data_IF_484446435626
#
_entry.id   IF_484446435626
#
_cell.length_a   1.000
_cell.length_b   1.000
_cell.length_c   1.000
_cell.angle_alpha   90.00
_cell.angle_beta   90.00
_cell.angle_gamma   90.00
#
_symmetry.space_group_name_H-M   'P 1'
#
loop_
_entity.id
_entity.type
_entity.pdbx_description
1 polymer ?
#
# COMPACT_ATOMS: atom_id res chain seq x y z
N UNK A 1 20.87 10.63 -11.80
CA UNK A 1 19.54 9.17 -11.66
C UNK A 1 19.21 8.31 -12.58
N UNK A 2 19.28 7.52 -12.92
CA UNK A 2 18.46 6.97 -13.97
C UNK A 2 17.00 6.85 -13.23
N UNK A 3 15.92 6.99 -13.81
CA UNK A 3 14.69 6.18 -13.59
C UNK A 3 14.60 4.58 -13.39
N UNK A 4 14.14 3.80 -12.43
CA UNK A 4 14.29 2.65 -12.31
C UNK A 4 12.92 2.19 -12.98
N UNK A 5 13.08 1.22 -13.73
CA UNK A 5 11.89 1.03 -13.78
C UNK A 5 11.97 -0.82 -13.00
N UNK A 6 10.64 -1.03 -12.29
CA UNK A 6 10.43 -1.91 -11.29
C UNK A 6 9.37 -2.99 -12.20
N UNK A 7 9.42 -4.65 -12.33
CA UNK A 7 8.24 -5.00 -12.11
C UNK A 7 7.14 -5.19 -11.15
N UNK A 8 6.13 -4.76 -11.85
CA UNK A 8 4.58 -4.65 -11.04
C UNK A 8 4.11 -5.65 -11.54
N UNK A 9 3.28 -6.39 -10.04
CA UNK A 9 2.43 -7.35 -10.17
C UNK A 9 0.94 -7.18 -10.10
N UNK A 10 0.57 -6.69 -10.89
CA UNK A 10 -0.55 -5.86 -10.96
C UNK A 10 -2.32 -7.30 -10.36
N UNK A 11 -1.92 -8.62 -10.76
CA UNK A 11 -3.27 -9.04 -10.10
C UNK A 11 -3.07 -8.96 -8.69
N UNK A 12 -1.94 -9.30 -7.99
CA UNK A 12 -2.12 -9.58 -6.48
C UNK A 12 -1.60 -8.13 -5.89
N UNK A 13 -1.08 -6.98 -6.72
CA UNK A 13 -1.50 -5.66 -6.29
C UNK A 13 -3.00 -5.13 -5.73
N UNK A 14 -3.37 -5.19 -7.10
CA UNK A 14 -5.24 -5.02 -7.53
C UNK A 14 -6.09 -5.82 -6.21
N UNK A 15 -5.89 -6.96 -5.70
CA UNK A 15 -6.40 -7.90 -4.98
C UNK A 15 -5.88 -7.14 -3.42
N UNK A 16 -4.67 -7.24 -2.84
CA UNK A 16 -4.22 -6.59 -1.76
C UNK A 16 -4.65 -5.20 -1.43
N UNK A 17 -4.49 -4.04 -3.01
CA UNK A 17 -5.43 -3.18 -2.59
C UNK A 17 -6.48 -3.19 -2.57
N UNK A 18 -7.80 -3.44 -3.12
CA UNK A 18 -8.85 -4.35 -2.75
C UNK A 18 -8.88 -5.03 -0.92
N UNK A 19 -8.40 -5.83 -0.66
CA UNK A 19 -8.35 -6.01 1.06
C UNK A 19 -7.90 -5.07 1.98
N UNK A 20 -6.86 -4.27 1.93
CA UNK A 20 -6.30 -3.13 2.11
C UNK A 20 -7.47 -1.99 2.40
N UNK A 21 -8.26 -1.71 1.32
CA UNK A 21 -9.45 -0.96 1.61
C UNK A 21 -10.71 -1.59 1.99
N UNK A 22 -11.01 -2.05 1.85
CA UNK A 22 -12.32 -3.09 2.28
C UNK A 22 -11.92 -3.37 3.84
N UNK A 23 -10.82 -3.57 4.03
CA UNK A 23 -10.89 -3.92 6.05
C UNK A 23 -10.42 -2.75 6.64
N UNK A 24 -10.07 -1.37 5.59
CA UNK A 24 -9.67 -0.23 6.56
C UNK A 24 -11.14 0.70 6.89
N UNK A 25 -12.07 0.23 6.30
CA UNK A 25 -13.90 0.79 5.95
C UNK A 25 -14.37 0.06 6.66
N UNK A 26 -14.12 -1.61 6.86
CA UNK A 26 -15.27 -2.35 7.57
C UNK A 26 -14.31 -3.19 8.44
N UNK A 27 -14.00 -2.61 9.69
CA UNK A 27 -12.73 -2.78 10.78
C UNK A 27 -14.35 -3.65 11.53
N UNK A 28 -13.38 -5.05 12.25
CA UNK A 28 -13.80 -6.04 12.84
C UNK A 28 -15.18 -6.70 11.93
N UNK A 29 -16.12 -6.32 11.59
CA UNK A 29 -17.05 -6.68 10.14
C UNK A 29 -15.76 -7.17 9.30
N UNK A 30 -14.98 -7.36 8.89
CA UNK A 30 -14.20 -8.01 7.62
C UNK A 30 -12.70 -8.40 7.98
N UNK A 31 -13.13 -10.04 8.52
CA UNK A 31 -11.67 -10.27 8.83
C UNK A 31 -11.45 -9.76 10.22
N UNK A 32 -12.04 -9.19 10.83
CA UNK A 32 -11.43 -9.40 12.58
C UNK A 32 -10.23 -8.19 12.46
N UNK A 33 -10.28 -7.33 11.99
CA UNK A 33 -8.94 -6.25 11.85
C UNK A 33 -9.50 -5.06 12.81
N UNK A 34 -8.60 -4.48 13.38
CA UNK A 34 -8.47 -3.38 14.15
C UNK A 34 -8.00 -2.47 13.86
N UNK A 35 -7.73 -1.23 13.32
CA UNK A 35 -7.02 -0.06 13.00
C UNK A 35 -6.30 0.17 14.57
N UNK A 36 -6.70 0.33 15.82
CA UNK A 36 -5.79 0.19 16.90
C UNK A 36 -4.65 -0.87 17.10
N UNK A 37 -4.79 -2.41 16.71
CA UNK A 37 -3.96 -3.01 16.86
C UNK A 37 -3.05 -2.72 16.13
N UNK A 38 -3.01 -2.35 14.74
CA UNK A 38 -2.03 -2.25 13.89
C UNK A 38 -1.29 -0.74 14.26
N UNK A 39 -1.83 0.28 14.93
CA UNK A 39 -1.26 1.34 15.39
C UNK A 39 -0.26 0.80 16.90
N UNK A 40 -0.36 -0.30 17.82
CA UNK A 40 0.20 -0.46 18.76
C UNK A 40 0.88 -1.20 18.53
N UNK A 41 1.22 -1.91 17.68
CA UNK A 41 2.12 -3.39 17.33
C UNK A 41 2.93 -2.70 16.26
N UNK A 42 2.93 -1.86 15.44
CA UNK A 42 3.80 -0.88 14.67
C UNK A 42 4.18 0.38 15.42
N UNK A 43 3.94 0.64 16.38
CA UNK A 43 3.82 2.45 17.24
C UNK A 43 5.62 2.88 16.60
N UNK A 44 6.19 2.10 17.01
CA UNK A 44 7.83 3.13 16.77
C UNK A 44 8.10 3.18 15.70
N UNK A 45 7.45 2.03 14.32
CA UNK A 45 7.82 2.01 13.14
C UNK A 45 6.55 3.71 12.61
N UNK A 46 5.84 3.52 13.33
CA UNK A 46 5.00 4.57 12.61
C UNK A 46 5.61 5.99 12.94
N UNK A 47 5.80 6.46 14.59
CA UNK A 47 6.70 7.00 14.98
C UNK A 47 7.07 8.06 14.08
N UNK A 48 8.41 6.85 13.76
CA UNK A 48 9.42 7.51 12.66
C UNK A 48 9.43 8.23 11.47
N UNK A 49 8.04 7.71 11.26
CA UNK A 49 7.47 7.97 9.94
C UNK A 49 6.68 8.93 9.62
N UNK A 50 6.08 9.59 11.32
CA UNK A 50 5.21 10.84 10.95
C UNK A 50 5.85 12.07 11.24
N UNK A 51 7.13 12.07 11.45
CA UNK A 51 7.99 13.17 11.81
C UNK A 51 9.03 13.53 10.16
N UNK A 52 8.56 12.82 9.65
CA UNK A 52 9.67 12.98 8.24
C UNK A 52 9.40 12.27 7.30
N UNK A 53 10.00 12.35 6.25
CA UNK A 53 9.60 11.35 4.60
C UNK A 53 10.61 10.45 4.94
N UNK A 54 10.33 9.33 4.60
CA UNK A 54 10.83 7.50 4.60
C UNK A 54 9.91 7.45 3.15
N UNK A 55 11.03 6.09 2.20
CA UNK A 55 10.66 5.45 1.08
C UNK A 55 9.61 4.44 1.48
N UNK A 56 10.07 3.97 2.96
CA UNK A 56 8.79 3.10 3.28
C UNK A 56 8.08 3.56 4.33
N UNK A 57 7.10 3.93 3.50
CA UNK A 57 5.86 4.54 4.12
C UNK A 57 5.41 3.92 5.32
N UNK A 58 4.35 5.04 5.73
CA UNK A 58 3.36 4.10 6.75
C UNK A 58 2.39 3.35 6.23
N UNK A 59 1.80 3.65 5.07
CA UNK A 59 1.23 2.76 4.15
C UNK A 59 1.65 1.30 3.62
N UNK A 60 2.92 1.60 3.79
CA UNK A 60 3.75 0.11 3.17
C UNK A 60 3.82 -0.97 4.53
N UNK A 61 3.95 -0.57 5.44
CA UNK A 61 3.89 -1.38 6.98
C UNK A 61 2.29 -1.32 6.98
N UNK A 62 1.09 -0.76 6.61
CA UNK A 62 -0.02 -0.89 6.54
C UNK A 62 -0.39 -2.23 5.75
N UNK A 63 0.26 -2.19 4.66
CA UNK A 63 0.32 -2.99 3.65
C UNK A 63 0.77 -4.32 3.80
N UNK A 64 2.03 -4.36 4.50
CA UNK A 64 2.63 -5.51 5.20
C UNK A 64 1.53 -6.12 6.19
N UNK A 65 0.97 -5.33 7.06
CA UNK A 65 0.26 -6.12 7.91
C UNK A 65 -1.22 -6.45 7.37
N UNK A 66 -1.59 -5.62 6.69
CA UNK A 66 -3.28 -6.26 5.61
C UNK A 66 -2.89 -7.69 5.65
N UNK A 67 -1.34 -7.65 4.45
CA UNK A 67 -1.13 -8.85 4.09
C UNK A 67 -1.09 -10.49 5.17
N UNK A 68 0.12 -9.68 6.06
CA UNK A 68 -0.34 -10.84 6.90
C UNK A 68 -1.60 -11.15 7.74
N UNK A 69 -2.41 -10.25 8.03
CA UNK A 69 -3.68 -10.70 8.33
C UNK A 69 -4.90 -11.01 7.56
N UNK A 70 -4.59 -11.08 6.21
CA UNK A 70 -6.11 -11.42 4.98
C UNK A 70 -5.17 -13.18 4.98
N UNK A 71 -3.73 -13.56 5.26
CA UNK A 71 -3.17 -14.64 4.67
C UNK A 71 -3.80 -16.33 4.25
N UNK A 72 -3.91 -15.98 3.19
CA UNK A 72 -4.34 -16.85 2.14
C UNK A 72 -3.31 -17.73 1.51
N UNK A 73 -3.00 -18.02 2.78
CA UNK A 73 -1.48 -18.84 2.15
C UNK A 73 -1.90 -19.89 1.33
N UNK A 74 -1.23 -20.30 0.13
CA UNK A 74 -1.79 -21.30 -0.31
C UNK A 74 -1.96 -23.09 -0.17
N UNK A 75 -1.88 -23.40 1.08
CA UNK A 75 -2.15 -24.02 2.07
C UNK A 75 -3.79 -23.66 2.71
N UNK A 76 -3.91 -22.50 3.31
CA UNK A 76 -5.19 -22.17 3.22
C UNK A 76 -6.45 -22.44 2.52
N UNK A 77 -6.35 -21.84 1.18
CA UNK A 77 -6.88 -22.18 0.14
C UNK A 77 -6.99 -23.12 -0.51
N UNK A 78 -6.37 -23.97 -0.25
CA UNK A 78 -6.02 -25.50 -0.81
C UNK A 78 -6.95 -26.31 -0.22
N UNK A 79 -7.23 -26.11 1.38
CA UNK A 79 -8.15 -26.88 2.53
C UNK A 79 -9.62 -26.16 2.03
N UNK A 80 -9.76 -25.07 1.35
CA UNK A 80 -11.38 -24.57 1.34
C UNK A 80 -11.66 -24.96 -0.31
N UNK A 81 -10.60 -26.04 -0.74
CA UNK A 81 -11.02 -26.53 -2.38
C UNK A 81 -11.12 -27.57 -2.45
N UNK A 82 -11.54 -28.58 -2.69
CA UNK A 82 -12.09 -29.81 -3.20
C UNK A 82 -10.35 -30.53 -3.96
N UNK A 83 -10.36 -31.58 -4.06
CA UNK A 83 -8.98 -31.80 -4.98
C UNK A 83 -9.51 -31.66 -6.16
N UNK A 84 -10.09 -31.95 -7.03
CA UNK A 84 -10.74 -31.61 -8.51
C UNK A 84 -10.26 -30.36 -8.49
N UNK A 85 -10.34 -29.26 -7.96
CA UNK A 85 -9.94 -27.91 -7.95
C UNK A 85 -8.41 -26.99 -7.79
N UNK A 86 -7.34 -28.75 -7.85
CA UNK A 86 -6.42 -28.07 -7.02
C UNK A 86 -5.19 -28.22 -8.40
N UNK A 87 -5.45 -28.49 -9.16
CA UNK A 87 -4.66 -28.15 -10.59
C UNK A 87 -5.01 -26.80 -11.10
N UNK A 88 -6.35 -25.99 -11.51
CA UNK A 88 -6.66 -25.18 -11.67
C UNK A 88 -6.32 -23.91 -10.78
N UNK A 89 -6.29 -24.27 -9.59
CA UNK A 89 -5.83 -23.55 -8.52
C UNK A 89 -4.41 -23.46 -8.19
N UNK A 90 -3.61 -24.36 -8.74
CA UNK A 90 -1.95 -24.36 -8.52
C UNK A 90 -1.13 -23.67 -9.73
N UNK A 91 -2.74 -23.79 -10.98
CA UNK A 91 -1.80 -23.19 -12.18
C UNK A 91 -2.36 -21.68 -11.77
N UNK A 92 -3.18 -21.47 -11.38
CA UNK A 92 -3.47 -19.53 -11.35
C UNK A 92 -2.16 -19.34 -10.29
N UNK A 93 -2.01 -19.97 -9.21
CA UNK A 93 -0.99 -19.33 -8.32
C UNK A 93 0.92 -19.34 -9.05
N UNK A 94 0.97 -20.16 -9.84
CA UNK A 94 1.95 -20.18 -10.71
C UNK A 94 2.31 -19.06 -11.78
N UNK A 95 1.23 -18.66 -12.65
CA UNK A 95 0.77 -17.36 -13.55
C UNK A 95 1.01 -16.28 -12.63
N UNK A 96 0.86 -16.26 -11.31
CA UNK A 96 0.52 -15.30 -10.59
C UNK A 96 2.26 -14.80 -10.29
N UNK A 97 3.16 -15.53 -9.48
CA UNK A 97 4.20 -15.49 -9.43
C UNK A 97 4.83 -15.53 -11.06
N UNK A 98 5.15 -16.11 -11.86
CA UNK A 98 5.15 -15.80 -13.11
C UNK A 98 5.15 -14.45 -13.74
N UNK A 99 3.80 -13.68 -13.20
CA UNK A 99 4.18 -12.32 -13.69
C UNK A 99 5.17 -11.03 -13.60
N UNK A 100 5.86 -11.55 -12.20
CA UNK A 100 7.08 -10.73 -11.96
C UNK A 100 8.01 -11.71 -12.10
N UNK A 101 7.67 -12.07 -12.84
CA UNK A 101 9.05 -12.64 -13.81
C UNK A 101 9.74 -14.42 -12.87
N UNK A 102 9.59 -14.82 -11.93
CA UNK A 102 10.42 -15.38 -11.39
C UNK A 102 9.47 -16.64 -11.81
N UNK A 103 10.67 -17.62 -12.60
CA UNK A 103 10.22 -19.03 -13.21
C UNK A 103 9.93 -19.94 -12.07
N UNK A 104 8.85 -21.01 -12.38
CA UNK A 104 8.22 -21.80 -11.72
C UNK A 104 8.66 -23.09 -12.64
N UNK A 105 9.99 -23.58 -11.85
CA UNK A 105 10.11 -24.95 -12.41
C UNK A 105 9.31 -26.74 -11.59
N UNK A 106 8.08 -26.66 -11.98
CA UNK A 106 7.70 -27.62 -11.64
C UNK A 106 7.78 -29.05 -12.41
N UNK A 107 7.71 -30.34 -11.69
CA UNK A 107 7.70 -31.60 -12.69
C UNK A 107 6.10 -31.70 -13.12
N UNK A 108 5.66 -32.29 -14.10
CA UNK A 108 4.34 -32.87 -14.51
C UNK A 108 3.99 -33.72 -13.16
N UNK A 109 2.93 -33.14 -12.46
CA UNK A 109 2.24 -33.81 -11.21
C UNK A 109 0.84 -34.14 -12.32
N UNK A 110 0.39 -35.38 -11.72
CA UNK A 110 -0.85 -36.33 -12.46
C UNK A 110 -1.57 -35.87 -11.20
N UNK A 111 -2.61 -34.45 -11.37
CA UNK A 111 -3.45 -34.03 -10.44
C UNK A 111 -5.05 -35.11 -10.71
N UNK A 112 -5.00 -35.87 -12.39
CA UNK A 112 -5.72 -37.16 -11.42
C UNK A 112 -5.65 -38.04 -10.89
N UNK A 113 -4.55 -38.51 -10.31
CA UNK A 113 -4.44 -39.65 -9.14
C UNK A 113 -4.36 -38.55 -8.23
N UNK A 114 -4.30 -37.45 -7.83
CA UNK A 114 -4.10 -36.74 -6.31
C UNK A 114 -6.15 -36.92 -6.00
N UNK A 115 -6.61 -36.35 -7.15
CA UNK A 115 -8.06 -36.30 -6.78
C UNK A 115 -8.63 -37.76 -6.70
N UNK A 116 -8.41 -38.96 -7.38
CA UNK A 116 -8.63 -40.14 -7.25
C UNK A 116 -8.32 -40.79 -5.94
N UNK A 117 -7.38 -40.78 -5.43
CA UNK A 117 -7.10 -40.91 -4.15
C UNK A 117 -7.44 -39.63 -2.78
N UNK A 118 -8.23 -38.88 -3.04
CA UNK A 118 -8.56 -38.33 -2.27
C UNK A 118 -7.80 -37.17 -1.85
N UNK A 119 -6.84 -36.53 -1.98
CA UNK A 119 -5.60 -36.43 -1.42
C UNK A 119 -5.10 -37.08 -0.04
N UNK A 120 -4.97 -38.41 -0.06
CA UNK A 120 -4.38 -39.53 0.85
C UNK A 120 -3.03 -38.35 1.54
N UNK A 121 -2.08 -37.88 1.13
CA UNK A 121 -0.93 -37.16 1.67
C UNK A 121 0.24 -38.44 2.19
N UNK A 122 -0.33 -39.36 1.41
CA UNK A 122 0.66 -40.80 1.67
C UNK A 122 1.30 -41.48 0.30
N UNK A 123 0.23 -41.17 -0.77
CA UNK A 123 0.82 -41.77 -2.08
C UNK A 123 2.19 -40.52 -2.48
N UNK A 124 3.23 -41.47 -3.79
CA UNK A 124 3.91 -40.76 -4.46
C UNK A 124 3.04 -39.62 -4.79
N UNK A 125 2.18 -39.11 -5.94
CA UNK A 125 1.95 -37.76 -6.57
C UNK A 125 1.42 -37.05 -5.59
N UNK A 126 0.85 -37.54 -4.22
CA UNK A 126 -0.26 -36.60 -2.70
C UNK A 126 1.40 -36.02 -2.18
N UNK A 127 2.36 -36.76 -2.84
CA UNK A 127 3.89 -36.33 -1.27
C UNK A 127 4.90 -35.27 -2.85
N UNK A 128 4.63 -35.52 -3.80
CA UNK A 128 5.11 -34.57 -4.80
C UNK A 128 4.62 -33.29 -5.02
N UNK A 129 2.91 -33.41 -4.57
CA UNK A 129 2.02 -32.05 -4.71
C UNK A 129 2.27 -31.45 -3.88
N UNK A 130 2.59 -31.83 -1.93
CA UNK A 130 3.18 -31.11 -0.96
C UNK A 130 4.27 -30.23 -1.07
N UNK A 131 5.36 -30.98 -2.10
CA UNK A 131 6.74 -30.62 -2.39
C UNK A 131 6.65 -29.06 -2.94
N UNK A 132 5.55 -29.51 -3.84
CA UNK A 132 5.01 -28.17 -5.72
C UNK A 132 4.73 -27.03 -3.91
N UNK A 133 3.46 -27.15 -3.73
CA UNK A 133 3.23 -26.31 -2.82
C UNK A 133 3.43 -25.61 -1.93
N UNK A 134 4.73 -26.56 -0.87
CA UNK A 134 6.11 -25.67 -0.30
C UNK A 134 6.79 -24.95 -0.66
N UNK A 135 7.41 -25.29 -2.10
CA UNK A 135 7.96 -24.71 -2.93
C UNK A 135 7.33 -23.35 -3.62
N UNK A 136 6.32 -23.39 -3.73
CA UNK A 136 5.58 -21.78 -4.06
C UNK A 136 5.27 -20.85 -3.23
N UNK A 137 5.15 -21.49 -2.46
CA UNK A 137 4.87 -20.82 -0.68
C UNK A 137 6.49 -20.08 -0.62
N UNK A 138 7.06 -20.61 -0.70
CA UNK A 138 8.76 -20.17 -0.78
C UNK A 138 8.85 -19.00 -2.00
N UNK A 139 8.43 -19.57 -3.05
CA UNK A 139 8.55 -18.64 -4.37
C UNK A 139 7.30 -17.38 -3.84
N UNK A 140 6.28 -17.51 -3.55
CA UNK A 140 5.16 -16.02 -3.32
C UNK A 140 6.29 -15.62 -1.92
N UNK A 141 6.37 -15.96 -0.97
CA UNK A 141 7.55 -14.81 -0.12
C UNK A 141 8.41 -14.06 -0.66
N UNK A 142 9.48 -14.63 -1.60
CA UNK A 142 10.08 -13.83 -2.41
C UNK A 142 9.54 -12.98 -3.52
N UNK A 143 8.50 -12.79 -3.60
CA UNK A 143 8.10 -12.11 -4.44
C UNK A 143 7.18 -10.76 -3.67
N UNK A 144 6.80 -11.37 -2.64
CA UNK A 144 5.78 -10.47 -1.43
C UNK A 144 6.42 -9.17 -2.18
N UNK A 145 7.72 -8.71 -1.39
CA UNK A 145 7.87 -7.10 -1.56
C UNK A 145 7.70 -6.26 -2.79
N UNK A 146 7.48 -7.36 -3.50
CA UNK A 146 6.99 -6.69 -5.02
C UNK A 146 5.91 -6.48 -4.91
N UNK A 147 5.14 -7.54 -4.33
CA UNK A 147 3.52 -6.93 -4.35
C UNK A 147 3.19 -5.75 -3.38
N UNK A 148 3.69 -5.78 -2.58
CA UNK A 148 3.41 -4.73 -1.45
C UNK A 148 3.49 -3.24 -1.82
N UNK A 149 5.14 -3.31 -2.86
CA UNK A 149 5.50 -2.03 -3.37
C UNK A 149 4.61 -1.36 -4.81
N UNK A 150 3.98 -2.57 -5.40
CA UNK A 150 3.28 -2.50 -6.74
C UNK A 150 1.94 -2.04 -5.99
N UNK A 151 0.99 -2.67 -4.63
CA UNK A 151 0.22 -2.22 -4.29
C UNK A 151 -0.15 -0.80 -3.72
N UNK A 152 1.13 -0.61 -2.73
CA UNK A 152 1.47 1.03 -2.54
C UNK A 152 1.51 1.85 -4.09
N UNK A 153 2.07 1.48 -4.92
CA UNK A 153 1.89 2.41 -6.06
C UNK A 153 1.00 2.68 -6.93
N UNK A 154 -0.54 1.40 -6.46
CA UNK A 154 -1.70 1.87 -7.05
C UNK A 154 -2.28 2.70 -6.12
N UNK A 155 -2.68 2.09 -4.81
CA UNK A 155 -2.93 3.48 -3.77
C UNK A 155 -2.70 4.57 -3.35
N UNK A 156 -1.59 4.78 -4.04
CA UNK A 156 -0.69 6.21 -3.95
C UNK A 156 -1.71 7.02 -4.85
N UNK A 157 -2.82 6.73 -5.91
CA UNK A 157 -3.24 7.28 -6.86
C UNK A 157 -4.17 7.72 -5.94
N UNK A 158 -5.24 6.76 -5.39
CA UNK A 158 -6.34 6.75 -4.58
C UNK A 158 -6.52 8.14 -3.21
N UNK A 159 -6.57 9.30 -3.82
CA UNK A 159 -6.57 10.40 -2.95
C UNK A 159 -7.43 10.46 -1.71
N UNK A 160 -8.76 9.79 -2.10
CA UNK A 160 -9.46 9.49 -1.08
C UNK A 160 -9.56 8.33 -0.07
N UNK A 161 -8.85 7.88 0.10
CA UNK A 161 -8.27 6.70 0.80
C UNK A 161 -6.90 7.36 1.86
N UNK A 162 -5.90 7.52 0.64
CA UNK A 162 -4.68 8.23 1.60
C UNK A 162 -4.96 9.68 2.47
N UNK A 163 -5.92 10.70 1.93
CA UNK A 163 -7.05 11.23 3.13
C UNK A 163 -7.46 10.85 4.25
N UNK A 164 -8.55 9.58 4.07
CA UNK A 164 -9.00 8.44 5.12
C UNK A 164 -8.17 8.47 6.10
N UNK A 165 -7.09 7.34 5.60
CA UNK A 165 -6.16 6.97 6.15
C UNK A 165 -5.52 7.73 7.09
N UNK A 166 -4.83 8.32 6.58
CA UNK A 166 -4.16 10.01 7.20
C UNK A 166 -5.06 10.96 8.44
N UNK A 167 -6.58 10.34 8.08
CA UNK A 167 -6.91 11.19 9.22
C UNK A 167 -7.03 10.02 10.37
N UNK A 168 -7.52 9.15 9.49
CA UNK A 168 -7.21 7.71 10.95
C UNK A 168 -5.81 7.54 11.51
N UNK A 169 -5.10 8.10 11.48
CA UNK A 169 -3.68 8.11 11.88
C UNK A 169 -3.58 9.65 13.37
N UNK A 170 -4.87 10.50 12.23
CA UNK A 170 -4.77 11.77 13.29
C UNK A 170 -5.44 11.63 14.10
N UNK A 171 -6.19 10.93 14.21
CA UNK A 171 -7.17 10.04 15.35
C UNK A 171 -6.21 9.88 16.66
N UNK A 172 -5.48 8.46 16.08
CA UNK A 172 -4.51 7.94 17.12
C UNK A 172 -3.94 8.40 17.59
N UNK A 173 -3.04 9.61 16.77
CA UNK A 173 -2.36 10.72 17.48
C UNK A 173 -2.94 11.88 18.64
N UNK A 174 -4.45 12.28 18.15
CA UNK A 174 -4.80 12.92 19.58
C UNK A 174 -4.95 11.31 20.56
N UNK A 175 -5.81 10.65 20.20
CA UNK A 175 -5.82 9.74 21.51
C UNK A 175 -4.27 9.76 22.35
N UNK A 176 -3.30 9.20 21.94
CA UNK A 176 -1.98 8.83 22.64
C UNK A 176 -1.36 10.73 23.37
N UNK A 177 -2.59 11.78 22.91
CA UNK A 177 -1.88 12.85 23.85
C UNK A 177 -0.57 13.45 24.06
N UNK A 178 -0.64 13.47 25.47
CA UNK A 178 1.73 14.28 25.44
C UNK A 178 2.07 13.11 25.41
N UNK A 179 2.09 11.83 26.08
CA UNK A 179 2.80 11.19 26.34
C UNK A 179 3.99 10.71 25.06
N UNK A 180 3.02 11.24 23.83
CA UNK A 180 4.29 11.24 22.49
C UNK A 180 5.07 12.26 22.56
N UNK A 181 4.92 13.28 23.41
CA UNK A 181 5.59 14.70 23.61
C UNK A 181 7.02 13.88 24.60
N UNK A 182 6.50 13.52 25.71
CA UNK A 182 7.73 12.69 26.55
C UNK A 182 8.27 11.67 25.77
N UNK A 183 8.30 11.24 25.28
CA UNK A 183 9.07 9.67 24.83
C UNK A 183 9.72 10.54 23.27
N UNK A 184 9.37 11.38 22.54
CA UNK A 184 9.78 11.88 20.88
C UNK A 184 9.64 13.01 21.13
N UNK A 185 10.61 13.78 22.56
CA UNK A 185 10.51 15.48 22.27
C UNK A 185 10.98 16.29 21.05
N UNK A 186 11.99 15.59 20.05
CA UNK A 186 12.33 16.05 19.07
C UNK A 186 11.86 15.68 17.84
N UNK A 187 10.55 15.13 18.33
CA UNK A 187 9.75 14.92 16.33
C UNK A 187 8.02 15.80 16.79
N UNK A 188 8.08 16.18 17.90
CA UNK A 188 6.88 16.96 18.35
C UNK A 188 6.84 18.46 18.78
N UNK A 189 5.75 19.25 18.87
CA UNK A 189 5.60 20.06 19.07
C UNK A 189 4.86 20.01 19.84
N UNK A 190 4.52 21.28 20.90
CA UNK A 190 3.31 21.64 21.80
C UNK A 190 2.03 21.02 20.94
N UNK A 191 1.48 19.89 21.96
CA UNK A 191 -0.22 19.39 21.46
C UNK A 191 0.02 18.32 20.38
N UNK A 192 1.50 17.49 20.26
CA UNK A 192 1.59 16.49 19.68
C UNK A 192 1.70 16.41 18.22
N UNK A 193 1.64 17.56 17.63
CA UNK A 193 2.21 18.03 16.50
C UNK A 193 2.95 17.79 15.74
N UNK A 194 3.61 16.89 14.68
CA UNK A 194 4.58 16.95 14.33
C UNK A 194 5.48 18.56 13.70
N UNK A 195 6.55 18.17 13.55
CA UNK A 195 7.45 19.64 13.55
C UNK A 195 7.72 19.50 11.86
N UNK A 196 7.70 20.20 11.48
CA UNK A 196 8.05 20.74 9.49
C UNK A 196 9.61 20.86 9.26
N UNK A 197 9.38 19.62 8.25
CA UNK A 197 10.94 19.68 7.56
C UNK A 197 11.18 20.15 6.40
N UNK A 198 12.01 20.04 5.57
CA UNK A 198 12.76 20.24 4.69
C UNK A 198 12.78 18.95 3.36
N UNK A 199 12.12 19.29 2.31
CA UNK A 199 11.73 18.47 1.67
C UNK A 199 13.04 17.97 1.09
N UNK A 200 13.14 16.46 1.15
CA UNK A 200 14.22 15.60 0.44
C UNK A 200 13.93 15.82 -1.34
N UNK A 201 14.85 15.73 -2.49
CA UNK A 201 14.78 15.95 -3.94
C UNK A 201 14.43 14.65 -3.69
N UNK A 202 14.30 13.39 -3.67
CA UNK A 202 13.82 12.20 -3.98
C UNK A 202 12.14 12.55 -3.84
N UNK A 203 11.82 13.36 -2.80
CA UNK A 203 10.31 12.79 -2.61
C UNK A 203 9.94 14.12 -3.23
N UNK A 204 9.96 15.33 -3.38
CA UNK A 204 9.78 15.94 -4.33
C UNK A 204 9.23 15.87 -5.74
N UNK A 205 10.39 14.77 -6.52
CA UNK A 205 10.39 13.92 -7.81
C UNK A 205 9.31 13.09 -7.82
N UNK A 206 9.40 12.28 -6.42
CA UNK A 206 8.20 11.11 -6.31
C UNK A 206 6.76 11.85 -6.45
N UNK A 207 6.64 13.21 -5.66
CA UNK A 207 5.22 13.75 -5.71
C UNK A 207 5.27 13.78 -6.91
N UNK A 208 5.60 14.64 -7.82
CA UNK A 208 5.86 15.70 -9.11
C UNK A 208 5.28 14.09 -10.56
N UNK A 209 5.84 12.70 -10.01
CA UNK A 209 5.32 12.04 -10.64
C UNK A 209 4.01 11.31 -10.49
N UNK A 210 3.98 11.08 -9.21
CA UNK A 210 2.67 10.36 -8.50
C UNK A 210 1.68 11.25 -8.97
N UNK A 211 1.12 12.56 -9.13
CA UNK A 211 0.67 13.26 -9.52
C UNK A 211 0.80 14.05 -10.73
N UNK A 212 1.18 13.11 -11.58
CA UNK A 212 1.32 13.99 -13.06
C UNK A 212 2.21 15.60 -13.66
N UNK A 213 2.19 15.64 -12.54
CA UNK A 213 2.87 16.83 -12.99
C UNK A 213 1.56 18.24 -13.27
N UNK A 214 0.46 17.62 -12.43
CA UNK A 214 -0.42 19.02 -12.69
C UNK A 214 -1.08 19.04 -10.76
N UNK A 215 -1.77 19.89 -10.75
CA UNK A 215 -1.97 20.66 -9.34
C UNK A 215 -3.16 19.94 -8.80
N UNK A 216 -3.22 19.14 -7.69
CA UNK A 216 -3.81 17.99 -7.38
C UNK A 216 -5.43 18.34 -7.84
N UNK A 217 -5.69 19.53 -6.94
CA UNK A 217 -6.87 20.40 -6.59
C UNK A 217 -7.43 20.75 -7.88
N UNK A 218 -7.16 21.63 -8.81
CA UNK A 218 -7.40 22.21 -10.15
C UNK A 218 -7.08 21.86 -11.56
N UNK A 219 -6.32 20.98 -11.68
CA UNK A 219 -5.51 20.13 -12.56
C UNK A 219 -4.59 20.95 -13.67
N UNK A 220 -4.33 22.41 -13.35
CA UNK A 220 -3.56 22.99 -13.67
C UNK A 220 -2.23 22.39 -14.26
N UNK A 221 -1.80 22.56 -14.98
CA UNK A 221 -0.46 22.02 -15.63
C UNK A 221 0.65 23.17 -14.64
N UNK A 222 1.61 21.71 -14.09
CA UNK A 222 3.05 22.47 -13.18
C UNK A 222 4.35 21.80 -14.12
N UNK A 223 3.99 21.07 -15.28
CA UNK A 223 5.24 21.12 -16.62
C UNK A 223 5.91 21.85 -16.89
N UNK A 224 5.03 22.97 -17.38
CA UNK A 224 5.91 24.06 -18.07
C UNK A 224 5.84 23.40 -19.56
N UNK A 225 5.78 22.40 -20.18
CA UNK A 225 6.04 21.72 -21.26
C UNK A 225 4.14 22.14 -22.05
N UNK A 226 3.25 22.32 -21.76
CA UNK A 226 1.62 22.52 -22.03
C UNK A 226 1.34 24.25 -21.97
N UNK A 227 1.77 24.63 -20.73
CA UNK A 227 1.22 25.96 -20.12
C UNK A 227 2.37 26.57 -19.87
N UNK A 228 2.37 27.74 -19.65
CA UNK A 228 3.59 28.56 -18.97
C UNK A 228 3.79 28.32 -17.68
N UNK A 229 4.54 27.23 -17.25
CA UNK A 229 4.35 26.24 -16.15
C UNK A 229 4.56 27.08 -14.91
N UNK A 230 4.13 26.89 -13.61
CA UNK A 230 3.91 27.37 -12.13
C UNK A 230 4.80 26.76 -11.32
N UNK A 231 5.57 27.09 -10.96
CA UNK A 231 6.15 26.83 -9.68
C UNK A 231 5.31 25.94 -8.39
N UNK A 232 5.32 24.53 -8.02
CA UNK A 232 4.34 24.22 -8.09
C UNK A 232 4.68 23.94 -5.88
N UNK A 233 3.30 24.31 -5.01
CA UNK A 233 3.95 23.90 -3.70
C UNK A 233 3.56 22.53 -3.64
N UNK A 234 4.48 21.81 -2.15
CA UNK A 234 3.72 20.77 -1.47
C UNK A 234 3.04 20.97 -0.26
N UNK A 235 2.27 20.24 -0.07
CA UNK A 235 1.18 20.34 0.96
C UNK A 235 0.73 19.37 1.63
N UNK A 236 0.09 19.54 2.98
CA UNK A 236 -0.31 18.08 3.42
C UNK A 236 -1.25 17.93 2.87
N UNK A 237 -2.19 16.59 2.99
CA UNK A 237 -3.25 16.21 2.43
C UNK A 237 -4.15 16.72 3.63
N UNK A 238 -4.15 16.00 4.79
CA UNK A 238 -4.22 16.15 6.38
C UNK A 238 -3.21 17.39 6.99
N UNK A 239 -3.44 18.81 7.10
CA UNK A 239 -2.50 19.32 7.61
C UNK A 239 -2.46 19.35 8.84
N UNK A 240 -0.94 19.37 9.43
CA UNK A 240 -0.10 19.40 10.59
C UNK A 240 -0.99 20.22 11.35
N UNK A 241 -1.58 21.25 11.41
CA UNK A 241 -2.47 21.60 12.80
C UNK A 241 -3.87 21.05 12.92
N UNK A 242 -4.43 20.02 12.06
CA UNK A 242 -5.12 18.91 11.93
C UNK A 242 -4.58 17.19 12.27
N UNK A 243 -3.53 17.74 12.77
CA UNK A 243 -2.43 16.39 13.25
C UNK A 243 -1.92 15.31 12.07
N UNK A 244 -2.13 15.68 10.99
CA UNK A 244 -1.71 14.97 9.62
C UNK A 244 0.22 14.87 9.94
N UNK A 245 0.60 14.32 8.94
CA UNK A 245 2.04 13.84 9.58
C UNK A 245 2.99 14.38 7.99
N UNK A 246 4.31 14.23 7.92
CA UNK A 246 5.33 14.73 7.14
C UNK A 246 5.62 12.97 6.56
N UNK A 247 4.62 11.82 6.36
CA UNK A 247 4.82 10.98 5.53
C UNK A 247 4.38 10.88 4.06
N UNK A 248 4.97 10.61 3.03
CA UNK A 248 4.83 11.13 1.97
C UNK A 248 3.54 10.85 1.07
N UNK A 249 3.11 9.47 1.39
CA UNK A 249 1.33 9.16 1.20
C UNK A 249 0.67 10.43 2.01
N UNK A 250 0.43 11.17 2.87
CA UNK A 250 0.26 12.38 3.52
C UNK A 250 0.49 13.75 2.84
N UNK A 251 1.26 13.47 1.65
CA UNK A 251 1.95 15.05 0.89
C UNK A 251 0.97 14.82 -0.46
N UNK A 252 0.77 16.14 -1.14
CA UNK A 252 0.40 16.47 -2.71
C UNK A 252 0.84 17.46 -3.12
N UNK A 253 1.17 17.79 -4.59
CA UNK A 253 1.96 19.19 -5.11
C UNK A 253 0.19 20.14 -5.32
N UNK A 254 0.73 21.50 -5.20
CA UNK A 254 -0.51 22.10 -5.68
C UNK A 254 0.18 23.43 -6.02
N UNK A 255 -0.84 23.85 -7.27
CA UNK A 255 -0.73 25.41 -7.54
C UNK A 255 -0.45 26.39 -6.50
N UNK A 256 -0.30 27.63 -6.65
CA UNK A 256 0.09 28.32 -5.57
C UNK A 256 -1.49 29.04 -5.19
N UNK A 257 -2.44 29.26 -6.17
CA UNK A 257 -3.53 29.52 -5.73
C UNK A 257 -4.94 28.24 -5.47
N UNK A 258 -4.12 27.37 -5.38
CA UNK A 258 -4.57 26.45 -4.70
C UNK A 258 -4.02 26.14 -2.94
N UNK A 259 -3.13 26.50 -3.00
CA UNK A 259 -2.30 26.23 -2.17
C UNK A 259 -2.55 26.64 -0.97
N UNK A 260 -2.72 28.44 -1.36
CA UNK A 260 -3.34 29.24 -0.42
C UNK A 260 -5.15 29.64 -0.01
N UNK A 261 -5.62 28.91 -0.73
CA UNK A 261 -6.66 28.52 -0.69
C UNK A 261 -6.96 27.85 0.49
N UNK A 262 -6.53 26.31 0.52
CA UNK A 262 -6.75 24.94 1.39
C UNK A 262 -6.13 25.78 2.32
N UNK A 263 -4.83 26.22 2.63
CA UNK A 263 -4.14 26.69 3.94
C UNK A 263 -4.06 25.06 4.95
N UNK A 264 -4.41 25.89 5.95
CA UNK A 264 -3.91 24.60 7.69
C UNK A 264 -5.16 24.14 7.81
N UNK A 265 -6.12 24.54 6.83
CA UNK A 265 -7.93 24.30 7.58
C UNK A 265 -8.38 23.08 6.86
N UNK A 266 -7.92 22.60 5.79
CA UNK A 266 -8.83 21.58 5.14
C UNK A 266 -8.20 20.60 4.53
N UNK A 267 -8.84 18.82 4.63
CA UNK A 267 -8.20 17.82 3.78
C UNK A 267 -8.54 17.94 2.50
N UNK A 268 -8.85 18.81 2.10
CA UNK A 268 -9.06 19.11 0.44
C UNK A 268 -8.43 18.43 -0.91
N UNK A 269 -8.74 17.11 -1.46
CA UNK A 269 -8.05 16.37 -2.25
C UNK A 269 -8.99 16.52 -3.48
N UNK A 270 -8.72 16.35 -4.58
CA UNK A 270 -9.29 16.06 -6.36
C UNK A 270 -9.89 14.57 -5.79
N UNK A 271 -11.16 14.29 -5.89
CA UNK A 271 -11.67 12.99 -6.87
C UNK A 271 -11.27 12.21 -8.17
N UNK A 272 -10.81 13.82 -9.31
CA UNK A 272 -10.67 13.41 -10.35
C UNK A 272 -9.15 13.00 -10.40
N UNK A 273 -8.83 11.80 -11.01
CA UNK A 273 -7.38 11.59 -10.80
C UNK A 273 -6.94 10.86 -12.43
N UNK A 274 -7.83 11.43 -13.31
CA UNK A 274 -7.68 11.06 -14.68
C UNK A 274 -8.24 12.12 -15.43
N UNK A 275 -8.20 12.44 -16.69
CA UNK A 275 -8.65 12.83 -17.48
C UNK A 275 -9.77 11.64 -18.14
N UNK A 276 -10.92 12.22 -18.43
CA UNK A 276 -11.86 11.52 -19.48
C UNK A 276 -10.91 10.84 -20.61
N UNK A 277 -11.03 9.57 -20.90
CA UNK A 277 -11.06 9.55 -22.62
C UNK A 277 -12.01 9.98 -23.29
N UNK A 278 -12.17 10.41 -23.81
CA UNK A 278 -13.14 11.58 -24.61
C UNK A 278 -14.40 10.48 -24.65
N UNK A 279 -15.65 10.26 -24.38
CA UNK A 279 -16.47 9.48 -25.30
C UNK A 279 -17.54 10.47 -25.86
#
# INVERSE_FOLDING_TARGET
MKTKHVKFSYSQAIQLANWAIEIFYHEEEVYGFAFEDFWKELKEEIIVRLSKPHKKTILHYYLEYVDGFVEHDISTSLRNHGSSDYETFINYVIKLIEEVGNKVEYNDLDFNLINECGHCEECEECTRFKVLVDYLILKQDEINPIVINSTFHLLMLNKSFLRDFHERLAKQLIHEGNDLIHDYPEMFNEGSKVKRVKWPIWLKKGLFYRDNGVCVICRTDLTGVINLGGDYEIDHIVPISKYGSNDPSNLQILCKNCNLRKLNNSSLISVYAVPLWDT
#
